data_IF_849902771978
#
_entry.id   IF_849902771978
#
_cell.length_a   1.000
_cell.length_b   1.000
_cell.length_c   1.000
_cell.angle_alpha   90.00
_cell.angle_beta   90.00
_cell.angle_gamma   90.00
#
_symmetry.space_group_name_H-M   'P 1'
#
loop_
_entity.id
_entity.type
_entity.pdbx_description
1 polymer ?
#
# COMPACT_ATOMS: atom_id res chain seq x y z
N UNK A 1 38.50 -17.04 3.01
CA UNK A 1 37.30 -17.82 2.34
C UNK A 1 37.14 -16.25 1.80
N UNK A 2 36.69 -15.84 1.17
CA UNK A 2 36.71 -13.97 1.09
C UNK A 2 35.12 -13.34 1.38
N UNK A 3 35.12 -12.82 2.29
CA UNK A 3 33.41 -12.12 1.84
C UNK A 3 32.92 -11.71 1.10
N UNK A 4 33.45 -11.39 0.05
CA UNK A 4 32.53 -11.57 -1.72
C UNK A 4 32.09 -12.79 -1.79
N UNK A 5 32.62 -14.10 -1.69
CA UNK A 5 31.88 -15.25 -1.83
C UNK A 5 31.07 -15.73 -0.76
N UNK A 6 31.02 -15.33 0.09
CA UNK A 6 30.09 -15.75 1.21
C UNK A 6 28.42 -14.92 0.45
N UNK A 7 28.72 -13.43 0.47
CA UNK A 7 27.82 -12.79 -0.41
C UNK A 7 27.03 -12.95 -1.42
N UNK A 8 28.18 -13.84 -2.21
CA UNK A 8 27.53 -14.32 -3.56
C UNK A 8 26.76 -15.44 -3.63
N UNK A 9 27.25 -16.48 -2.49
CA UNK A 9 26.18 -17.49 -2.19
C UNK A 9 24.83 -17.31 -1.56
N UNK A 10 25.08 -16.48 -0.43
CA UNK A 10 23.49 -16.03 0.35
C UNK A 10 22.79 -15.51 -0.50
N UNK A 11 23.28 -14.32 -2.00
CA UNK A 11 21.93 -14.12 -2.94
C UNK A 11 21.76 -15.14 -4.34
N UNK A 12 22.46 -16.65 -4.13
CA UNK A 12 22.08 -17.13 -4.84
C UNK A 12 20.81 -17.89 -3.94
N UNK A 13 21.47 -17.73 -2.92
CA UNK A 13 20.46 -19.06 -2.23
C UNK A 13 19.12 -18.37 -1.54
N UNK A 14 18.68 -17.28 -1.90
CA UNK A 14 17.68 -16.05 -1.78
C UNK A 14 17.25 -16.19 -3.22
N UNK A 15 17.83 -16.00 -3.90
CA UNK A 15 16.79 -16.33 -5.46
C UNK A 15 16.34 -17.41 -5.41
N UNK A 16 16.94 -18.68 -4.84
CA UNK A 16 16.45 -20.63 -5.18
C UNK A 16 15.20 -19.90 -4.26
N UNK A 17 15.32 -19.54 -3.34
CA UNK A 17 14.14 -19.54 -2.05
C UNK A 17 12.85 -18.49 -2.58
N UNK A 18 13.10 -17.15 -3.46
CA UNK A 18 12.30 -16.53 -3.98
C UNK A 18 11.36 -17.23 -5.23
N UNK A 19 12.26 -18.07 -5.92
CA UNK A 19 11.87 -19.19 -6.97
C UNK A 19 10.73 -19.68 -6.81
N UNK A 20 10.70 -20.33 -5.17
CA UNK A 20 9.22 -21.02 -4.63
C UNK A 20 8.34 -20.43 -4.19
N UNK A 21 8.25 -18.55 -4.15
CA UNK A 21 7.41 -18.10 -3.44
C UNK A 21 6.32 -18.12 -4.71
N UNK A 22 5.10 -18.37 -4.43
CA UNK A 22 3.70 -18.99 -5.69
C UNK A 22 3.38 -17.26 -5.55
N UNK A 23 3.79 -16.30 -6.37
CA UNK A 23 3.29 -15.10 -6.71
C UNK A 23 2.11 -14.98 -7.11
N UNK A 24 1.48 -14.08 -7.17
CA UNK A 24 -0.18 -14.29 -7.59
C UNK A 24 -0.27 -13.63 -9.24
N UNK A 25 -1.02 -14.31 -9.85
CA UNK A 25 -1.48 -14.30 -10.69
C UNK A 25 -1.78 -12.83 -11.38
N UNK A 26 -1.14 -12.29 -12.78
CA UNK A 26 -1.41 -10.89 -13.12
C UNK A 26 -2.83 -10.46 -12.70
N UNK A 27 -3.73 -11.34 -13.51
CA UNK A 27 -5.08 -11.28 -13.47
C UNK A 27 -5.75 -10.68 -11.81
N UNK A 28 -5.01 -11.55 -10.80
CA UNK A 28 -5.52 -11.45 -9.41
C UNK A 28 -5.17 -10.27 -8.74
N UNK A 29 -3.22 -9.40 -9.31
CA UNK A 29 -2.56 -8.32 -8.81
C UNK A 29 -3.40 -6.96 -9.21
N UNK A 30 -4.21 -7.36 -10.58
CA UNK A 30 -4.73 -5.77 -11.22
C UNK A 30 -6.25 -6.06 -10.60
N UNK A 31 -6.80 -7.08 -9.99
CA UNK A 31 -7.97 -7.01 -9.75
C UNK A 31 -8.09 -6.43 -8.00
N UNK A 32 -6.85 -6.73 -7.16
CA UNK A 32 -6.71 -5.91 -5.97
C UNK A 32 -5.88 -4.82 -6.47
N UNK A 33 -5.45 -4.26 -6.92
CA UNK A 33 -4.78 -3.07 -7.10
C UNK A 33 -5.85 -2.46 -7.19
N UNK A 34 -6.93 -2.87 -8.42
CA UNK A 34 -8.21 -1.39 -8.49
C UNK A 34 -9.29 -1.65 -7.68
N UNK A 35 -9.17 -2.65 -6.43
CA UNK A 35 -9.99 -2.79 -5.14
C UNK A 35 -9.03 -1.74 -4.07
N UNK A 36 -8.13 -2.02 -3.71
CA UNK A 36 -7.05 -0.63 -3.13
C UNK A 36 -7.36 0.67 -4.02
N UNK A 37 -7.60 0.68 -5.06
CA UNK A 37 -7.83 2.06 -5.73
C UNK A 37 -9.43 2.46 -5.59
N UNK A 38 -10.25 1.64 -5.81
CA UNK A 38 -11.50 2.18 -5.22
C UNK A 38 -11.91 2.29 -3.87
N UNK A 39 -11.16 1.44 -2.93
CA UNK A 39 -11.89 1.90 -1.32
C UNK A 39 -10.82 3.01 -0.97
N UNK A 40 -9.68 3.32 -1.45
CA UNK A 40 -8.59 4.80 -1.36
C UNK A 40 -9.98 5.89 -1.65
N UNK A 41 -10.28 5.98 -2.92
CA UNK A 41 -10.94 7.16 -3.46
C UNK A 41 -12.18 7.10 -2.22
N UNK A 42 -12.78 6.33 -1.77
CA UNK A 42 -14.30 6.19 -0.91
C UNK A 42 -13.64 6.64 0.48
N UNK A 43 -12.30 6.21 0.71
CA UNK A 43 -11.88 6.88 2.15
C UNK A 43 -11.20 8.53 1.75
N UNK A 44 -10.70 8.64 1.10
CA UNK A 44 -10.69 10.18 0.68
C UNK A 44 -11.62 11.03 0.18
N UNK A 45 -13.23 10.26 0.12
CA UNK A 45 -14.01 11.18 -0.03
C UNK A 45 -14.98 11.50 0.79
N UNK A 46 -14.81 10.17 2.11
CA UNK A 46 -15.57 10.30 3.25
C UNK A 46 -14.91 11.04 4.30
N UNK A 47 -13.30 11.23 3.65
CA UNK A 47 -12.35 11.98 5.31
C UNK A 47 -12.87 13.22 4.61
N UNK A 48 -12.64 13.74 3.34
CA UNK A 48 -12.97 15.26 2.61
C UNK A 48 -14.20 15.76 2.70
N UNK A 49 -15.57 15.07 3.02
CA UNK A 49 -16.71 15.08 3.17
C UNK A 49 -17.11 15.44 4.81
N UNK A 50 -16.23 14.91 5.79
CA UNK A 50 -16.43 15.27 7.41
C UNK A 50 -15.37 16.52 7.81
N UNK A 51 -14.72 16.25 7.07
CA UNK A 51 -13.45 17.61 7.12
C UNK A 51 -14.32 19.23 6.70
N UNK A 52 -15.22 19.00 5.69
CA UNK A 52 -16.21 20.36 5.31
C UNK A 52 -17.11 20.36 6.40
N UNK A 53 -17.52 19.07 7.05
CA UNK A 53 -18.65 19.25 7.92
C UNK A 53 -18.18 19.99 8.98
N UNK A 54 -17.01 19.71 9.83
CA UNK A 54 -16.03 19.94 10.53
C UNK A 54 -15.76 21.28 10.49
N UNK A 55 -15.40 22.11 9.49
CA UNK A 55 -14.77 23.29 9.10
C UNK A 55 -16.40 24.07 9.43
N UNK A 56 -17.23 23.80 8.47
CA UNK A 56 -18.17 24.52 8.61
C UNK A 56 -18.90 24.51 10.14
N UNK A 57 -18.68 24.04 10.79
CA UNK A 57 -19.82 23.74 12.07
C UNK A 57 -18.72 24.75 13.05
N UNK A 58 -17.51 24.11 13.17
CA UNK A 58 -16.75 25.05 13.75
C UNK A 58 -16.69 26.73 13.70
N UNK A 59 -16.62 26.81 12.28
CA UNK A 59 -17.13 27.98 12.00
C UNK A 59 -18.19 28.78 12.37
N UNK A 60 -19.19 28.00 12.52
CA UNK A 60 -20.53 28.60 13.26
C UNK A 60 -20.48 28.75 14.69
N UNK A 61 -19.73 27.92 15.19
CA UNK A 61 -19.53 27.83 17.05
C UNK A 61 -18.37 28.46 17.55
N UNK A 62 -17.28 28.80 16.81
CA UNK A 62 -16.24 29.58 17.15
C UNK A 62 -16.66 30.57 16.72
N UNK A 63 -16.68 31.24 15.62
CA UNK A 63 -16.14 32.29 15.17
C UNK A 63 -17.69 32.82 14.67
N UNK A 64 -18.59 33.14 15.96
CA UNK A 64 -19.28 33.95 16.59
C UNK A 64 -18.45 35.14 17.44
#
# INVERSE_FOLDING_TARGET
MSLIAKLINYLKETRAELRHVNWPNRKTTIRLTLLVIGVSFAVAAYLGLFDKIFTSLLNIFIFK
#
